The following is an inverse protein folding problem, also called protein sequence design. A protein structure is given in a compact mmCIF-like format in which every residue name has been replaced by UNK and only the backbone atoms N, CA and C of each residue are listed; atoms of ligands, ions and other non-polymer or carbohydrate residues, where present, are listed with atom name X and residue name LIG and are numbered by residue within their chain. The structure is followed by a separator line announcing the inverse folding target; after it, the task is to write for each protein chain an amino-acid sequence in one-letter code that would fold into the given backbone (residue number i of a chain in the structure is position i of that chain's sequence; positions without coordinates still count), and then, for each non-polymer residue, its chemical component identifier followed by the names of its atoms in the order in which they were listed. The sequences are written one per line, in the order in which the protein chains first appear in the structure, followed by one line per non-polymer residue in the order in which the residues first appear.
data_IF_940317248312
#
_entry.id   IF_940317248312
#
_cell.length_a   1.000
_cell.length_b   1.000
_cell.length_c   1.000
_cell.angle_alpha   90.00
_cell.angle_beta   90.00
_cell.angle_gamma   90.00
#
_symmetry.space_group_name_H-M   'P 1'
#
loop_
_entity.id
_entity.type
_entity.pdbx_description
1 polymer ?
#
# COMPACT_ATOMS: atom_id res chain seq x y z
N UNK A 1 39.21 0.08 -5.66
CA UNK A 1 38.71 -0.35 -5.21
C UNK A 1 39.29 -2.40 -4.76
N UNK A 2 39.22 -2.86 -4.05
CA UNK A 2 39.50 -4.11 -3.84
C UNK A 2 38.70 -5.00 -4.44
N UNK A 3 39.18 -6.59 -4.83
CA UNK A 3 38.42 -7.34 -5.57
C UNK A 3 37.11 -7.22 -5.18
N UNK A 4 37.47 -7.72 -3.60
CA UNK A 4 36.08 -7.93 -2.93
C UNK A 4 35.18 -7.00 -2.68
N UNK A 5 35.36 -5.56 -3.05
CA UNK A 5 34.47 -4.36 -3.15
C UNK A 5 33.76 -4.59 -4.59
N UNK A 6 34.61 -4.92 -5.36
CA UNK A 6 33.83 -5.16 -6.91
C UNK A 6 32.88 -6.67 -7.01
N UNK A 7 33.11 -7.66 -6.31
CA UNK A 7 32.12 -8.61 -6.02
C UNK A 7 31.27 -8.03 -5.79
N UNK A 8 31.11 -7.65 -4.29
CA UNK A 8 30.23 -6.85 -3.30
C UNK A 8 29.00 -6.07 -3.95
N UNK A 9 30.05 -5.32 -5.31
CA UNK A 9 29.02 -4.31 -5.64
C UNK A 9 28.32 -4.75 -6.87
N UNK A 10 28.71 -6.00 -7.36
CA UNK A 10 28.15 -7.13 -8.68
C UNK A 10 27.00 -7.25 -7.79
N UNK A 11 27.15 -8.12 -6.57
CA UNK A 11 26.12 -9.06 -5.98
C UNK A 11 24.60 -8.30 -5.65
N UNK A 12 25.46 -7.01 -5.30
CA UNK A 12 24.56 -5.79 -4.57
C UNK A 12 23.33 -5.63 -5.91
N UNK A 13 24.30 -5.00 -7.13
CA UNK A 13 23.13 -4.99 -8.38
C UNK A 13 22.34 -5.83 -8.53
N UNK A 14 23.11 -7.32 -8.94
CA UNK A 14 22.03 -8.32 -9.27
C UNK A 14 20.95 -8.44 -8.84
N UNK A 15 21.04 -8.63 -6.95
CA UNK A 15 20.06 -8.44 -5.97
C UNK A 15 18.98 -7.34 -6.47
N UNK A 16 19.65 -6.00 -6.18
CA UNK A 16 18.61 -5.08 -6.65
C UNK A 16 17.93 -5.19 -8.08
N UNK A 17 17.87 -5.69 -9.12
CA UNK A 17 17.82 -5.68 -10.17
C UNK A 17 17.24 -7.01 -10.56
N UNK A 18 17.46 -8.00 -9.49
CA UNK A 18 16.32 -9.17 -9.22
C UNK A 18 15.17 -8.83 -8.12
N UNK A 19 15.14 -8.05 -7.38
CA UNK A 19 14.02 -8.11 -6.91
C UNK A 19 12.95 -6.83 -7.24
N UNK A 20 13.44 -6.03 -8.60
CA UNK A 20 12.61 -4.81 -9.55
C UNK A 20 12.08 -5.86 -10.31
N UNK A 21 12.87 -6.53 -10.73
CA UNK A 21 11.73 -7.76 -11.93
C UNK A 21 10.78 -8.47 -11.09
N UNK A 22 11.23 -8.48 -9.88
CA UNK A 22 10.31 -9.46 -8.74
C UNK A 22 9.70 -10.75 -8.99
N UNK A 23 10.19 -11.41 -9.82
CA UNK A 23 9.62 -12.95 -10.08
C UNK A 23 10.86 -13.72 -11.06
N UNK A 24 11.13 -14.58 -10.70
CA UNK A 24 12.25 -15.27 -11.35
C UNK A 24 11.37 -17.05 -11.29
N UNK A 25 10.67 -17.23 -12.92
CA UNK A 25 9.34 -18.23 -13.05
C UNK A 25 10.60 -19.72 -12.61
N UNK A 26 11.73 -19.49 -12.98
CA UNK A 26 12.54 -21.16 -13.21
C UNK A 26 12.41 -21.32 -11.93
N UNK A 27 13.20 -20.07 -10.92
CA UNK A 27 13.42 -20.66 -9.69
C UNK A 27 12.48 -20.26 -8.44
N UNK A 28 11.37 -20.07 -8.87
CA UNK A 28 10.10 -19.55 -7.97
C UNK A 28 10.41 -19.08 -6.66
N UNK A 29 11.11 -18.46 -7.35
CA UNK A 29 12.15 -16.71 -6.17
C UNK A 29 11.17 -15.77 -6.31
N UNK A 30 10.44 -15.39 -5.13
CA UNK A 30 9.54 -14.06 -5.35
C UNK A 30 10.81 -12.92 -4.28
N UNK A 31 10.51 -11.51 -4.35
CA UNK A 31 11.27 -10.27 -3.92
C UNK A 31 11.99 -10.67 -2.46
N UNK A 32 10.82 -11.44 -1.76
CA UNK A 32 11.54 -11.76 -0.60
C UNK A 32 12.89 -12.46 -0.39
N UNK A 33 12.41 -13.44 -1.05
CA UNK A 33 13.87 -14.87 -1.15
C UNK A 33 14.85 -14.10 -1.74
N UNK A 34 14.71 -13.63 -2.97
CA UNK A 34 15.80 -13.02 -3.36
C UNK A 34 16.36 -12.02 -2.66
N UNK A 35 16.05 -10.97 -1.76
CA UNK A 35 16.66 -10.58 -1.01
C UNK A 35 17.36 -11.07 -0.08
N UNK A 36 16.62 -11.80 0.95
CA UNK A 36 17.27 -12.91 1.51
C UNK A 36 18.19 -13.76 1.15
N UNK A 37 18.29 -13.92 0.10
CA UNK A 37 19.66 -15.17 -0.60
C UNK A 37 20.81 -14.09 -1.10
N UNK A 38 20.25 -12.97 -1.61
CA UNK A 38 21.40 -12.18 -1.44
C UNK A 38 22.46 -11.15 -0.32
N UNK A 39 21.71 -11.44 0.54
CA UNK A 39 21.84 -10.47 1.87
C UNK A 39 22.87 -11.99 2.44
N UNK A 40 22.17 -13.18 2.04
CA UNK A 40 22.88 -14.25 2.71
C UNK A 40 24.48 -14.51 2.11
N UNK A 41 24.53 -14.33 1.03
CA UNK A 41 25.63 -14.40 -0.21
C UNK A 41 26.75 -13.14 0.69
N UNK A 42 26.12 -12.25 0.52
CA UNK A 42 27.01 -11.07 1.38
C UNK A 42 27.57 -11.25 2.71
N UNK A 43 26.96 -11.79 3.32
CA UNK A 43 27.44 -12.26 4.51
C UNK A 43 28.75 -13.43 4.80
N UNK A 44 27.71 -14.58 3.57
CA UNK A 44 28.77 -15.48 3.20
C UNK A 44 30.56 -15.16 2.69
N UNK A 45 30.35 -14.35 1.77
CA UNK A 45 31.86 -13.72 0.94
C UNK A 45 32.64 -13.01 2.00
N UNK A 46 32.05 -12.66 2.99
CA UNK A 46 32.64 -11.55 4.54
C UNK A 46 32.38 -10.10 4.16
N UNK A 47 31.42 -9.74 3.07
CA UNK A 47 31.49 -8.21 2.40
C UNK A 47 31.01 -7.62 3.68
N UNK A 48 30.22 -8.41 4.43
CA UNK A 48 29.28 -7.57 5.71
C UNK A 48 29.43 -8.80 6.75
N UNK A 49 29.84 -8.29 7.92
CA UNK A 49 29.56 -9.32 9.10
C UNK A 49 28.35 -9.40 10.21
N UNK A 50 28.24 -10.44 10.45
CA UNK A 50 26.68 -11.19 11.27
C UNK A 50 26.73 -9.85 12.07
N UNK A 51 27.52 -9.27 13.09
CA UNK A 51 26.81 -8.31 14.12
C UNK A 51 26.56 -7.15 12.94
N UNK A 52 27.18 -6.37 12.09
CA UNK A 52 26.42 -5.55 10.98
C UNK A 52 25.70 -6.09 10.15
N UNK A 53 25.11 -7.19 10.28
CA UNK A 53 23.93 -7.45 9.19
C UNK A 53 22.66 -7.56 9.99
N UNK A 54 22.79 -7.64 11.46
CA UNK A 54 21.89 -7.17 12.91
C UNK A 54 21.70 -6.05 13.22
N UNK A 55 22.73 -5.21 12.94
CA UNK A 55 23.07 -4.09 13.20
C UNK A 55 22.32 -3.30 11.83
N UNK A 56 21.99 -3.53 10.71
CA UNK A 56 21.47 -3.01 9.72
C UNK A 56 20.08 -3.24 9.85
N UNK A 57 19.53 -4.10 10.46
CA UNK A 57 18.36 -4.67 10.68
C UNK A 57 17.32 -3.28 11.75
N UNK A 58 16.20 -2.51 10.89
CA UNK A 58 15.99 -1.72 11.93
C UNK A 58 14.57 -2.11 12.53
N UNK A 59 15.12 -2.62 14.10
CA UNK A 59 14.14 -3.53 15.07
C UNK A 59 12.54 -2.38 15.23
N UNK A 60 12.43 -1.43 15.30
CA UNK A 60 11.82 -0.65 15.75
C UNK A 60 10.90 -0.27 14.59
N UNK A 61 11.16 -0.51 13.42
CA UNK A 61 10.00 -0.59 11.93
C UNK A 61 9.36 -1.92 12.20
N UNK A 62 10.48 -3.44 12.32
CA UNK A 62 9.56 -4.22 12.28
C UNK A 62 8.97 -4.46 13.35
N UNK A 63 8.70 -3.96 14.66
CA UNK A 63 7.95 -4.00 15.63
C UNK A 63 6.65 -3.59 15.38
N UNK A 64 6.97 -2.11 14.66
CA UNK A 64 5.42 -1.20 14.28
C UNK A 64 4.75 -1.57 13.56
N UNK A 65 5.80 -2.69 12.42
CA UNK A 65 5.08 -3.05 11.15
C UNK A 65 4.26 -4.37 11.80
N UNK A 66 5.03 -5.55 12.56
CA UNK A 66 3.91 -6.15 13.46
C UNK A 66 3.26 -6.24 13.86
N UNK A 67 3.28 -5.06 15.02
CA UNK A 67 2.05 -4.68 16.23
C UNK A 67 0.78 -4.04 14.59
N UNK A 68 0.85 -3.54 13.93
CA UNK A 68 0.17 -2.68 12.73
C UNK A 68 -0.62 -4.57 12.18
N UNK A 69 0.46 -5.32 11.96
CA UNK A 69 -0.82 -6.93 11.01
C UNK A 69 -0.94 -7.05 11.92
N UNK A 70 -1.04 -7.20 13.28
CA UNK A 70 -1.73 -7.45 14.56
C UNK A 70 -2.87 -7.06 14.58
N UNK A 71 -3.13 -5.57 15.18
CA UNK A 71 -3.99 -4.74 14.87
C UNK A 71 -4.98 -4.89 13.62
N UNK A 72 -4.53 -4.90 12.23
CA UNK A 72 -5.28 -5.08 11.52
C UNK A 72 -5.87 -6.23 11.16
N UNK A 73 -5.45 -7.52 11.75
CA UNK A 73 -6.09 -8.80 11.60
C UNK A 73 -7.14 -8.97 12.64
N UNK A 74 -6.95 -8.11 13.79
CA UNK A 74 -8.07 -7.93 14.99
C UNK A 74 -9.15 -7.67 14.44
N UNK A 75 -9.05 -6.68 13.89
CA UNK A 75 -10.08 -5.63 13.16
C UNK A 75 -10.97 -5.86 12.32
N UNK A 76 -9.93 -6.57 11.47
CA UNK A 76 -10.60 -7.72 10.17
C UNK A 76 -11.46 -8.71 11.12
N UNK A 77 -11.52 -9.80 11.63
CA UNK A 77 -11.58 -10.53 12.13
C UNK A 77 -12.93 -10.07 13.37
N UNK A 78 -13.02 -8.94 13.79
CA UNK A 78 -14.18 -7.88 14.26
C UNK A 78 -14.88 -7.32 13.23
N UNK A 79 -14.70 -7.85 12.15
CA UNK A 79 -15.52 -6.94 10.99
C UNK A 79 -15.95 -5.68 10.60
N UNK A 80 -14.74 -4.94 11.07
CA UNK A 80 -14.68 -3.53 11.08
C UNK A 80 -14.75 -2.84 9.83
N UNK A 81 -13.71 -3.20 8.55
CA UNK A 81 -14.07 -3.15 7.42
C UNK A 81 -15.60 -2.96 7.05
N UNK A 82 -15.56 -4.08 7.13
CA UNK A 82 -17.47 -4.90 6.40
C UNK A 82 -17.94 -3.63 6.88
N UNK A 83 -17.92 -3.45 8.42
CA UNK A 83 -19.03 -2.46 9.16
C UNK A 83 -18.83 -1.09 7.84
N UNK A 84 -17.63 -0.58 8.22
CA UNK A 84 -17.09 0.54 7.56
C UNK A 84 -18.07 0.95 6.10
N UNK A 85 -17.91 -0.09 5.36
CA UNK A 85 -18.18 -0.60 4.04
C UNK A 85 -20.01 -0.04 4.01
N UNK A 86 -20.23 -0.92 4.80
CA UNK A 86 -22.04 -1.40 4.55
C UNK A 86 -22.75 0.11 4.85
N UNK A 87 -22.12 0.97 5.97
CA UNK A 87 -22.49 2.27 6.52
C UNK A 87 -22.13 3.35 5.00
N UNK A 88 -21.06 3.32 4.41
CA UNK A 88 -20.69 4.28 3.82
C UNK A 88 -21.21 4.12 2.18
N UNK A 89 -20.87 3.14 1.90
CA UNK A 89 -21.26 2.86 0.33
C UNK A 89 -22.75 3.11 0.00
N UNK A 90 -23.72 2.84 1.04
CA UNK A 90 -25.44 3.11 0.19
C UNK A 90 -25.62 4.71 0.57
N UNK A 91 -24.62 5.82 0.91
CA UNK A 91 -24.55 6.88 1.08
C UNK A 91 -24.60 7.34 -0.73
N UNK A 92 -24.12 6.55 -1.55
CA UNK A 92 -23.69 6.73 -2.81
C UNK A 92 -25.42 6.58 -3.82
N UNK A 93 -25.91 7.80 -4.33
CA UNK A 93 -27.04 8.03 -5.22
C UNK A 93 -26.79 7.99 -6.50
N UNK A 94 -25.66 8.25 -7.03
CA UNK A 94 -25.10 8.37 -8.93
C UNK A 94 -23.57 7.44 -8.58
N UNK A 95 -23.50 6.84 -10.01
CA UNK A 95 -21.53 6.07 -9.94
C UNK A 95 -20.72 7.28 -9.31
N UNK A 96 -20.71 8.43 -9.99
CA UNK A 96 -19.76 9.29 -9.82
C UNK A 96 -19.16 9.58 -7.85
N UNK A 97 -20.74 9.46 -7.21
CA UNK A 97 -20.72 9.73 -5.52
C UNK A 97 -19.61 8.09 -4.98
N UNK A 98 -20.26 7.07 -5.53
CA UNK A 98 -19.92 5.66 -5.37
C UNK A 98 -18.43 5.38 -5.61
N UNK A 99 -17.51 6.03 -6.70
CA UNK A 99 -16.34 6.32 -6.82
C UNK A 99 -16.05 7.04 -5.42
N UNK A 100 -16.45 8.82 -5.33
CA UNK A 100 -16.05 9.36 -4.27
C UNK A 100 -16.14 8.98 -3.10
N UNK A 101 -16.87 8.10 -3.48
CA UNK A 101 -17.02 7.48 -1.49
C UNK A 101 -15.70 6.78 -1.15
N UNK A 102 -15.87 5.36 -2.04
CA UNK A 102 -14.70 4.43 -2.07
C UNK A 102 -12.97 5.13 -2.21
N UNK A 103 -12.97 5.81 -2.88
CA UNK A 103 -11.82 7.17 -3.00
C UNK A 103 -11.24 7.58 -1.38
N UNK A 104 -12.52 8.28 -0.70
CA UNK A 104 -12.14 8.66 0.12
C UNK A 104 -12.54 7.83 1.46
N UNK A 105 -13.02 6.46 1.28
CA UNK A 105 -13.34 5.29 2.80
C UNK A 105 -11.80 4.85 2.57
N UNK A 106 -11.13 4.21 1.25
CA UNK A 106 -9.89 3.55 1.17
C UNK A 106 -9.05 4.80 1.37
N UNK A 107 -8.86 6.05 1.26
CA UNK A 107 -7.75 6.80 1.74
C UNK A 107 -7.82 6.95 2.75
N UNK A 108 -9.33 7.20 3.30
CA UNK A 108 -8.69 7.41 4.92
C UNK A 108 -8.23 6.39 5.77
N UNK A 109 -8.97 5.44 5.30
CA UNK A 109 -8.31 4.12 5.72
C UNK A 109 -7.42 3.48 5.60
N UNK A 110 -6.44 3.80 4.79
CA UNK A 110 -5.25 3.76 4.70
C UNK A 110 -4.17 4.59 5.16
N UNK A 111 -4.60 5.35 5.75
CA UNK A 111 -4.39 6.69 6.36
C UNK A 111 -3.67 6.23 7.79
N UNK A 112 -4.66 5.65 8.30
CA UNK A 112 -4.69 4.88 9.61
C UNK A 112 -4.39 3.26 9.39
N UNK A 113 -4.46 2.53 8.47
CA UNK A 113 -4.14 1.16 8.38
C UNK A 113 -2.84 0.95 7.60
N UNK A 114 -2.66 0.04 7.63
CA UNK A 114 -1.42 -0.96 6.30
C UNK A 114 -2.62 -0.81 4.84
N UNK A 115 -2.29 0.17 3.79
CA UNK A 115 -2.61 0.11 2.62
C UNK A 115 -3.20 -1.40 2.12
N UNK A 116 -2.04 -2.07 1.81
CA UNK A 116 -2.47 -3.61 1.24
C UNK A 116 -3.77 -4.26 2.18
N UNK A 117 -4.08 -4.62 2.87
CA UNK A 117 -5.06 -4.95 4.04
C UNK A 117 -6.08 -4.24 3.87
N UNK A 118 -6.40 -2.79 3.47
CA UNK A 118 -7.29 -1.98 3.04
C UNK A 118 -7.86 -1.97 1.42
N UNK A 119 -6.69 -2.68 0.80
CA UNK A 119 -7.02 -3.31 -0.57
C UNK A 119 -7.73 -4.76 -0.77
N UNK A 120 -6.99 -5.39 0.08
CA UNK A 120 -7.55 -6.78 -0.07
C UNK A 120 -8.91 -6.98 0.99
N UNK A 121 -9.25 -6.23 2.01
CA UNK A 121 -10.61 -6.42 2.85
C UNK A 121 -11.91 -5.68 1.56
N UNK A 122 -11.25 -5.08 1.06
CA UNK A 122 -12.58 -3.51 0.41
C UNK A 122 -12.71 -4.08 -1.11
N UNK A 123 -11.79 -4.51 -1.67
CA UNK A 123 -11.67 -5.14 -2.82
C UNK A 123 -13.04 -6.05 -2.86
N UNK A 124 -13.28 -7.22 -2.19
CA UNK A 124 -14.66 -8.14 -2.82
C UNK A 124 -15.93 -7.08 -2.07
N UNK A 125 -15.94 -6.02 -1.09
CA UNK A 125 -16.84 -5.47 -0.88
C UNK A 125 -17.70 -4.40 -2.28
N UNK A 126 -16.50 -4.19 -2.48
CA UNK A 126 -16.48 -3.11 -3.43
C UNK A 126 -17.36 -3.30 -5.01
N UNK A 127 -16.16 -4.64 -5.31
CA UNK A 127 -17.03 -5.94 -6.44
C UNK A 127 -18.45 -6.34 -6.34
N UNK A 128 -18.85 -6.78 -4.95
CA UNK A 128 -20.06 -6.99 -4.99
C UNK A 128 -21.12 -6.09 -5.01
N UNK A 129 -20.92 -4.75 -4.31
CA UNK A 129 -21.83 -3.63 -4.65
C UNK A 129 -21.48 -3.07 -6.30
N UNK A 130 -20.41 -3.19 -6.46
CA UNK A 130 -20.30 -2.30 -7.96
C UNK A 130 -20.88 -3.31 -9.02
N UNK A 131 -20.90 -4.69 -8.81
CA UNK A 131 -21.76 -5.64 -9.69
C UNK A 131 -23.33 -5.61 -9.50
N UNK A 132 -23.62 -5.41 -7.88
CA UNK A 132 -25.36 -5.34 -8.00
C UNK A 132 -25.28 -3.93 -8.44
N UNK A 133 -24.99 -3.17 -8.68
CA UNK A 133 -25.75 -1.87 -9.50
C UNK A 133 -25.38 -1.87 -10.60
N UNK A 134 -25.05 -3.08 -11.41
CA UNK A 134 -24.50 -2.94 -12.83
C UNK A 134 -23.60 -2.42 -13.16
N UNK A 135 -22.69 -1.94 -12.80
CA UNK A 135 -21.82 -1.09 -12.89
C UNK A 135 -20.32 -1.40 -13.49
N UNK A 136 -19.40 -1.16 -14.21
CA UNK A 136 -18.37 -1.26 -14.86
C UNK A 136 -17.18 -1.67 -13.55
N UNK A 137 -16.94 -2.51 -12.97
CA UNK A 137 -15.89 -2.44 -11.58
C UNK A 137 -14.75 -2.14 -11.66
N UNK A 138 -14.13 -2.02 -13.16
CA UNK A 138 -12.98 -1.66 -13.36
C UNK A 138 -12.31 -0.29 -12.91
N UNK A 139 -12.68 0.65 -12.92
CA UNK A 139 -12.77 2.31 -12.51
C UNK A 139 -12.72 2.09 -10.75
N UNK A 140 -13.64 2.06 -10.21
CA UNK A 140 -13.95 1.07 -9.09
C UNK A 140 -12.68 0.71 -8.25
N UNK A 141 -11.97 -0.46 -8.94
CA UNK A 141 -10.90 -0.83 -8.70
C UNK A 141 -10.14 -0.30 -8.72
N UNK A 142 -9.81 0.48 -9.26
CA UNK A 142 -8.27 1.46 -9.88
C UNK A 142 -8.51 2.84 -8.74
N UNK A 143 -9.66 3.05 -8.58
CA UNK A 143 -9.90 4.00 -7.76
C UNK A 143 -10.03 3.59 -6.39
N UNK A 144 -10.42 2.29 -5.63
CA UNK A 144 -9.75 2.02 -4.22
C UNK A 144 -8.48 1.88 -4.49
N UNK A 145 -7.38 0.72 -5.44
CA UNK A 145 -6.25 0.58 -4.96
C UNK A 145 -5.50 1.94 -5.09
N UNK A 146 -5.60 3.35 -6.50
CA UNK A 146 -4.77 4.21 -6.33
C UNK A 146 -5.03 5.17 -5.12
N UNK A 147 -6.43 5.27 -4.39
CA UNK A 147 -6.43 5.89 -3.40
C UNK A 147 -6.16 5.11 -2.04
N UNK A 148 -5.91 3.75 -2.00
CA UNK A 148 -5.26 3.25 -0.86
C UNK A 148 -3.94 3.30 -0.77
N UNK A 149 -3.04 3.71 -2.10
CA UNK A 149 -1.70 4.15 -1.87
C UNK A 149 -1.52 5.26 -1.55
N UNK A 150 -1.96 6.63 -2.28
CA UNK A 150 -2.21 7.61 -2.31
C UNK A 150 -2.42 8.34 -0.46
N UNK A 151 -3.66 7.21 -0.05
CA UNK A 151 -4.08 7.93 1.59
C UNK A 151 -2.82 7.20 2.37
N UNK A 152 -2.37 6.51 2.31
CA UNK A 152 -1.75 5.88 3.12
C UNK A 152 -0.14 6.73 3.00
N UNK A 153 0.00 7.12 2.04
CA UNK A 153 1.19 7.94 2.50
C UNK A 153 1.15 9.38 3.35
N UNK A 154 -0.25 9.72 3.46
CA UNK A 154 -0.75 10.62 4.84
C UNK A 154 0.00 10.34 5.80
N UNK A 155 0.11 9.51 6.72
CA UNK A 155 1.00 8.98 8.13
C UNK A 155 1.86 7.74 8.04
N UNK A 156 2.55 7.78 9.36
CA UNK A 156 3.72 7.16 9.24
C UNK A 156 3.48 5.41 9.08
N UNK A 157 1.94 5.45 9.33
CA UNK A 157 1.66 3.90 10.14
C UNK A 157 1.23 3.31 8.13
N UNK A 158 0.86 4.30 7.20
CA UNK A 158 -0.31 3.79 6.26
C UNK A 158 0.62 2.26 5.21
N UNK A 159 1.75 2.73 5.32
CA UNK A 159 2.98 1.78 4.62
C UNK A 159 4.24 1.42 5.39
N UNK A 160 4.94 0.41 4.94
CA UNK A 160 6.23 -0.23 5.59
C UNK A 160 7.31 1.20 5.47
N UNK A 161 7.35 1.76 4.31
CA UNK A 161 8.14 2.86 3.37
C UNK A 161 8.13 4.13 4.66
N UNK A 162 6.83 4.10 4.81
CA UNK A 162 6.67 5.63 5.65
C UNK A 162 7.12 5.58 7.12
N UNK A 163 7.07 3.89 7.31
CA UNK A 163 7.35 3.11 8.76
C UNK A 163 8.72 3.72 8.76
N UNK A 164 9.65 2.93 7.81
CA UNK A 164 11.43 3.20 8.06
C UNK A 164 11.62 4.91 7.84
N UNK A 165 10.95 5.53 7.02
CA UNK A 165 10.95 7.08 7.10
C UNK A 165 10.77 7.96 8.69
N UNK A 166 9.57 7.85 8.89
CA UNK A 166 9.29 7.99 9.87
C UNK A 166 10.45 8.06 11.30
N UNK A 167 10.85 6.51 11.46
CA UNK A 167 11.45 6.18 12.37
C UNK A 167 12.52 6.50 12.30
N UNK A 168 13.61 6.68 11.28
CA UNK A 168 14.91 7.02 10.51
C UNK A 168 14.47 8.28 11.03
N UNK A 169 13.71 9.65 10.71
CA UNK A 169 13.75 10.56 10.86
C UNK A 169 13.56 11.78 11.87
N UNK A 170 13.08 10.91 13.06
CA UNK A 170 12.89 11.00 14.07
C UNK A 170 11.93 12.16 14.04
N UNK A 171 11.10 12.39 12.88
CA UNK A 171 9.81 13.31 12.92
C UNK A 171 8.55 12.73 14.08
N UNK A 172 8.21 13.88 14.97
CA UNK A 172 6.52 13.09 15.28
C UNK A 172 5.57 12.72 14.52
N UNK A 173 4.76 11.91 14.71
CA UNK A 173 3.80 11.51 13.95
C UNK A 173 2.53 12.48 13.75
N UNK A 174 2.33 13.58 14.01
CA UNK A 174 1.52 15.01 14.10
C UNK A 174 2.64 15.86 13.10
N UNK A 175 3.85 15.81 12.89
CA UNK A 175 4.49 16.85 12.46
C UNK A 175 4.66 16.01 10.79
N UNK A 176 4.68 14.77 10.53
CA UNK A 176 4.74 13.87 9.45
C UNK A 176 3.75 14.30 8.70
N UNK A 177 2.63 13.46 9.56
CA UNK A 177 1.08 14.13 9.05
C UNK A 177 0.40 15.09 8.73
N UNK A 178 1.15 15.96 8.76
CA UNK A 178 0.80 17.51 9.21
C UNK A 178 1.13 18.34 7.46
N UNK A 179 2.56 17.50 7.20
CA UNK A 179 3.26 17.83 6.27
C UNK A 179 2.52 17.13 5.03
N UNK A 180 1.89 16.26 4.99
CA UNK A 180 1.86 14.90 3.87
C UNK A 180 0.19 14.61 3.85
N UNK A 181 -0.25 14.54 4.34
CA UNK A 181 -1.99 14.58 5.00
C UNK A 181 -2.41 15.83 3.49
N UNK A 182 -2.12 16.93 3.63
CA UNK A 182 -2.52 18.21 2.65
C UNK A 182 -2.37 17.53 1.13
N UNK A 183 -1.16 16.73 0.76
CA UNK A 183 -0.59 16.35 -0.61
C UNK A 183 -1.23 15.07 -0.85
N UNK A 184 -1.95 14.59 0.16
CA UNK A 184 -2.66 13.01 0.40
C UNK A 184 -4.36 13.62 -0.02
N UNK A 185 -4.75 14.44 0.36
CA UNK A 185 -6.05 15.40 -0.14
C UNK A 185 -6.03 15.48 -1.46
N UNK A 186 -4.99 16.18 -1.61
CA UNK A 186 -4.92 16.67 -3.38
C UNK A 186 -4.89 15.31 -4.12
N UNK A 187 -4.03 14.62 -3.87
CA UNK A 187 -3.79 13.11 -4.50
C UNK A 187 -4.68 12.52 -4.96
N UNK A 188 -5.65 12.51 -3.75
CA UNK A 188 -7.12 11.70 -3.52
C UNK A 188 -8.21 12.44 -4.66
N UNK A 189 -8.35 13.91 -4.78
CA UNK A 189 -9.32 14.73 -5.91
C UNK A 189 -8.55 14.25 -7.19
N UNK A 190 -7.84 14.45 -7.42
CA UNK A 190 -6.68 14.14 -8.55
C UNK A 190 -7.42 12.50 -8.87
N UNK A 191 -6.93 11.64 -8.13
CA UNK A 191 -7.25 10.83 -8.35
C UNK A 191 -8.69 10.41 -9.43
N UNK A 192 -9.41 10.70 -8.34
CA UNK A 192 -11.06 10.75 -8.48
C UNK A 192 -11.38 11.39 -9.70
N UNK A 193 -10.87 12.43 -10.31
CA UNK A 193 -11.21 13.73 -11.09
C UNK A 193 -10.72 12.58 -12.36
N UNK A 194 -9.36 12.34 -12.43
CA UNK A 194 -8.77 11.33 -13.46
C UNK A 194 -9.52 10.49 -13.55
N UNK A 195 -9.82 9.21 -12.91
CA UNK A 195 -10.23 8.69 -13.21
C UNK A 195 -12.10 8.91 -13.90
N UNK A 196 -12.32 9.65 -13.71
CA UNK A 196 -14.10 10.04 -13.97
C UNK A 196 -13.66 11.14 -15.54
N UNK A 197 -12.78 11.20 -15.87
CA UNK A 197 -12.39 12.25 -17.33
C UNK A 197 -11.85 10.62 -17.84
N UNK A 198 -11.38 10.26 -17.77
CA UNK A 198 -11.05 8.58 -18.40
C UNK A 198 -12.32 7.57 -18.82
N UNK A 199 -13.08 7.46 -17.53
CA UNK A 199 -14.24 6.25 -17.86
C UNK A 199 -15.48 7.40 -17.88
N UNK A 200 -15.08 8.79 -18.85
CA UNK A 200 -16.50 9.46 -18.93
C UNK A 200 -17.44 8.45 -19.24
N UNK A 201 -17.41 7.35 -19.67
CA UNK A 201 -18.63 6.75 -20.37
C UNK A 201 -19.76 6.13 -19.55
N UNK A 202 -18.94 5.50 -18.37
CA UNK A 202 -19.21 4.72 -17.56
C UNK A 202 -19.72 5.35 -16.28
N UNK A 203 -19.52 6.92 -16.23
CA UNK A 203 -19.87 8.21 -14.61
C UNK A 203 -20.69 9.02 -15.60
N UNK A 204 -21.72 8.75 -16.41
CA UNK A 204 -22.54 9.95 -17.01
C UNK A 204 -23.45 10.35 -15.74
N UNK A 205 -24.35 11.55 -15.34
CA UNK A 205 -24.51 11.62 -14.74
C UNK A 205 -26.33 11.29 -14.46
N UNK A 206 -26.36 9.88 -13.82
CA UNK A 206 -27.68 9.36 -14.21
C UNK A 206 -27.74 8.59 -12.39
N UNK A 207 -29.12 8.87 -11.71
CA UNK A 207 -29.21 7.93 -10.47
C UNK A 207 -29.22 6.05 -11.01
N UNK A 208 -28.56 5.70 -9.65
CA UNK A 208 -28.82 3.92 -10.22
C UNK A 208 -30.28 3.89 -10.59
N UNK A 209 -30.74 2.84 -11.24
CA UNK A 209 -32.24 2.33 -11.36
C UNK A 209 -32.61 1.68 -10.65
N UNK A 210 -34.03 2.26 -10.23
CA UNK A 210 -34.63 1.75 -8.93
C UNK A 210 -34.44 -0.01 -8.85
#
# INVERSE_FOLDING_TARGET
MSLLQWVTTLFVFVTLVGVAVGRYPRLRMNRATISLVGATILIAIGAISLEGAYEALDMNTLVLLFAMMVLNVNLRMAGFFRLVASEVMPLARTPRQLLALIVVTSGVMSALFLNDTIVLMLTPLVLDIVLALGCNPIPYLIGLVSAANIGSAATIVGNPQNMIIGVSSGLSFTAFTGRLAPVSLVGLGVAWGVIVLVYREDFRPAPFAE
#
